data_IF_107703976858
#
_entry.id   IF_107703976858
#
_cell.length_a   1.000
_cell.length_b   1.000
_cell.length_c   1.000
_cell.angle_alpha   90.00
_cell.angle_beta   90.00
_cell.angle_gamma   90.00
#
_symmetry.space_group_name_H-M   'P 1'
#
loop_
_entity.id
_entity.type
_entity.pdbx_description
1 polymer ?
#
# COMPACT_ATOMS: atom_id res chain seq x y z
N UNK A 1 22.37 78.41 16.23
CA UNK A 1 21.26 77.37 15.92
C UNK A 1 21.07 76.51 17.08
N UNK A 2 20.65 76.87 18.46
CA UNK A 2 19.54 77.01 18.76
C UNK A 2 17.85 76.37 18.11
N UNK A 3 17.73 75.99 19.25
CA UNK A 3 17.29 76.11 20.71
C UNK A 3 15.83 76.20 20.52
N UNK A 4 14.73 75.18 20.85
CA UNK A 4 14.00 74.81 21.47
C UNK A 4 13.35 74.15 22.65
N UNK A 5 12.87 74.36 23.46
CA UNK A 5 12.07 73.71 25.11
C UNK A 5 10.92 73.04 24.67
N UNK A 6 10.81 71.85 25.91
CA UNK A 6 9.52 71.56 26.55
C UNK A 6 8.40 71.53 25.98
N UNK A 7 7.31 70.38 26.01
CA UNK A 7 6.29 69.75 26.54
C UNK A 7 5.87 68.65 27.52
N UNK A 8 5.90 68.45 28.98
CA UNK A 8 5.46 67.20 29.75
C UNK A 8 3.68 67.53 29.33
N UNK A 9 3.54 66.19 28.93
CA UNK A 9 2.46 65.53 28.89
C UNK A 9 2.11 63.92 29.38
N UNK A 10 1.27 64.02 30.32
CA UNK A 10 1.10 62.48 31.85
C UNK A 10 0.22 62.13 30.92
N UNK A 11 -0.01 60.60 31.10
CA UNK A 11 -1.22 59.34 31.16
C UNK A 11 -1.70 58.96 29.93
N UNK A 12 -2.24 58.15 29.70
CA UNK A 12 -2.60 56.66 30.73
C UNK A 12 -2.26 55.59 30.25
N UNK A 13 -2.07 54.48 30.91
CA UNK A 13 -2.12 52.99 31.45
C UNK A 13 -2.82 52.66 29.74
N UNK A 14 -1.94 51.42 29.42
CA UNK A 14 -2.77 50.52 28.32
C UNK A 14 -2.24 49.19 28.96
N UNK A 15 -3.39 49.01 29.14
CA UNK A 15 -3.68 47.19 29.70
C UNK A 15 -2.83 46.19 28.51
N UNK A 16 -2.01 45.56 29.58
CA UNK A 16 -1.82 43.72 29.05
C UNK A 16 -2.71 43.45 28.41
N UNK A 17 -2.96 42.72 27.27
CA UNK A 17 -3.60 42.06 27.23
C UNK A 17 -2.99 40.40 27.37
N UNK A 18 -3.14 39.89 28.44
CA UNK A 18 -3.18 38.45 28.84
C UNK A 18 -4.30 37.84 28.07
N UNK A 19 -3.59 37.46 26.85
CA UNK A 19 -4.36 36.47 25.94
C UNK A 19 -4.23 35.25 26.68
N UNK A 20 -4.65 34.62 27.59
CA UNK A 20 -5.58 33.53 27.92
C UNK A 20 -5.20 32.54 26.57
N UNK A 21 -4.46 32.12 26.10
CA UNK A 21 -3.94 31.41 25.30
C UNK A 21 -5.19 29.97 25.66
N UNK A 22 -6.37 29.82 25.70
CA UNK A 22 -6.86 28.69 25.90
C UNK A 22 -6.97 27.57 24.77
N UNK A 23 -7.08 26.70 25.04
CA UNK A 23 -7.40 25.69 23.80
C UNK A 23 -6.13 25.15 23.12
N UNK A 24 -4.96 24.82 23.48
CA UNK A 24 -4.22 23.28 22.91
C UNK A 24 -5.89 22.58 23.04
N UNK A 25 -6.12 22.08 22.23
CA UNK A 25 -7.11 21.15 21.99
C UNK A 25 -5.86 19.99 21.96
N UNK A 26 -5.72 18.93 23.58
CA UNK A 26 -4.96 17.75 23.58
C UNK A 26 -6.59 16.93 23.46
N UNK A 27 -6.52 16.51 22.14
CA UNK A 27 -7.42 15.41 21.56
C UNK A 27 -6.89 14.15 23.01
N UNK A 28 -7.25 13.55 23.92
CA UNK A 28 -7.07 13.08 24.51
C UNK A 28 -7.16 11.52 23.33
N UNK A 29 -6.17 11.55 22.94
CA UNK A 29 -5.78 10.07 22.57
C UNK A 29 -6.48 8.95 23.49
N UNK A 30 -7.52 8.38 23.43
CA UNK A 30 -7.98 7.68 24.53
C UNK A 30 -6.98 6.85 24.05
N UNK A 31 -5.89 6.00 24.90
CA UNK A 31 -5.27 4.88 25.09
C UNK A 31 -5.81 3.84 24.85
N UNK A 32 -5.48 3.02 23.32
CA UNK A 32 -6.09 2.10 22.64
C UNK A 32 -5.69 0.85 24.26
N UNK A 33 -6.93 1.01 24.68
CA UNK A 33 -6.97 -0.53 25.36
C UNK A 33 -6.32 -2.01 24.97
N UNK A 34 -6.09 -2.11 25.70
CA UNK A 34 -5.35 -3.77 25.49
C UNK A 34 -6.31 -4.64 24.76
N UNK A 35 -7.24 -4.60 25.13
CA UNK A 35 -8.65 -5.10 24.10
C UNK A 35 -9.10 -4.73 23.02
N UNK A 36 -8.75 -3.09 22.85
CA UNK A 36 -8.95 -2.89 21.69
C UNK A 36 -7.55 -2.71 20.21
N UNK A 37 -6.69 -3.25 20.90
CA UNK A 37 -5.59 -3.84 19.98
C UNK A 37 -5.63 -5.40 19.97
N UNK A 38 -6.03 -6.00 20.62
CA UNK A 38 -6.38 -7.83 20.64
C UNK A 38 -7.89 -7.86 19.32
N UNK A 39 -8.57 -7.06 19.49
CA UNK A 39 -10.00 -7.21 18.70
C UNK A 39 -9.32 -6.79 17.45
N UNK A 40 -8.39 -5.37 16.94
CA UNK A 40 -7.71 -5.25 15.83
C UNK A 40 -6.90 -6.20 15.23
N UNK A 41 -5.96 -6.59 16.18
CA UNK A 41 -5.34 -8.15 15.51
C UNK A 41 -5.87 -9.24 15.07
N UNK A 42 -7.39 -9.31 15.79
CA UNK A 42 -7.80 -10.32 15.00
C UNK A 42 -8.75 -10.08 14.02
N UNK A 43 -9.03 -8.77 13.82
CA UNK A 43 -9.44 -8.62 12.22
C UNK A 43 -8.37 -8.16 11.39
N UNK A 44 -7.39 -8.12 11.39
CA UNK A 44 -6.24 -8.46 10.79
C UNK A 44 -5.99 -9.89 10.57
N UNK A 45 -5.79 -10.62 11.49
CA UNK A 45 -6.00 -12.08 11.31
C UNK A 45 -6.80 -12.84 10.42
N UNK A 46 -8.39 -12.24 10.21
CA UNK A 46 -9.36 -12.84 9.76
C UNK A 46 -9.27 -12.11 8.08
N UNK A 47 -8.62 -11.05 7.99
CA UNK A 47 -8.50 -10.88 7.02
C UNK A 47 -7.17 -11.29 5.64
N UNK A 48 -6.29 -11.32 6.68
CA UNK A 48 -4.63 -12.47 6.72
C UNK A 48 -5.46 -13.72 5.84
N UNK A 49 -6.45 -14.32 6.41
CA UNK A 49 -7.00 -15.58 6.12
C UNK A 49 -8.00 -15.35 5.09
N UNK A 50 -8.85 -14.65 5.03
CA UNK A 50 -9.46 -14.22 3.49
C UNK A 50 -8.34 -14.34 2.63
N UNK A 51 -7.30 -13.32 2.39
CA UNK A 51 -6.28 -13.36 1.20
C UNK A 51 -5.74 -14.51 1.05
N UNK A 52 -5.22 -15.58 2.12
CA UNK A 52 -4.70 -16.21 1.68
C UNK A 52 -5.61 -17.62 1.61
N UNK A 53 -6.60 -17.87 1.96
CA UNK A 53 -7.08 -18.96 1.79
C UNK A 53 -8.24 -18.83 0.73
N UNK A 54 -9.09 -17.86 0.09
CA UNK A 54 -9.92 -17.52 -0.88
C UNK A 54 -9.08 -17.27 -1.99
N UNK A 55 -9.73 -17.66 -3.36
CA UNK A 55 -9.07 -17.12 -5.11
C UNK A 55 -9.86 -15.90 -4.91
N UNK A 56 -9.26 -14.93 -5.74
CA UNK A 56 -7.40 -15.23 -5.77
C UNK A 56 -7.05 -14.53 -4.51
N UNK A 57 -5.92 -15.47 -4.26
CA UNK A 57 -4.82 -15.02 -3.33
C UNK A 57 -4.00 -13.94 -3.73
N UNK A 58 -4.10 -13.18 -2.34
CA UNK A 58 -3.11 -11.81 -2.59
C UNK A 58 -1.83 -11.83 -1.11
N UNK A 59 -0.85 -12.48 -1.78
CA UNK A 59 0.28 -12.73 -0.47
C UNK A 59 1.14 -11.32 -0.69
N UNK A 60 0.65 -10.21 -1.55
CA UNK A 60 1.14 -9.26 -1.54
C UNK A 60 0.69 -8.36 -0.51
N UNK A 61 -0.66 -8.49 -0.02
CA UNK A 61 -1.44 -7.94 1.31
C UNK A 61 -1.10 -8.55 2.40
N UNK A 62 -1.32 -9.94 2.18
CA UNK A 62 -1.30 -10.19 3.69
C UNK A 62 0.22 -10.03 3.87
N UNK A 63 1.17 -10.10 3.14
CA UNK A 63 2.52 -9.50 4.15
C UNK A 63 2.72 -8.23 4.72
N UNK A 64 1.73 -7.60 4.39
CA UNK A 64 1.56 -6.39 4.68
C UNK A 64 0.75 -6.18 6.53
N UNK A 65 -0.49 -6.94 6.27
CA UNK A 65 -1.10 -6.94 7.04
C UNK A 65 -0.27 -8.07 8.46
N UNK A 66 0.47 -9.13 8.34
CA UNK A 66 1.37 -9.94 8.69
C UNK A 66 2.68 -9.12 9.96
N UNK A 67 3.18 -8.07 8.78
CA UNK A 67 4.03 -7.16 9.58
C UNK A 67 3.33 -6.34 10.93
N UNK A 68 1.87 -5.18 10.41
CA UNK A 68 1.06 -5.17 11.22
C UNK A 68 0.87 -5.77 12.52
N UNK A 69 0.77 -6.69 12.53
CA UNK A 69 0.29 -7.43 13.20
C UNK A 69 1.03 -7.77 14.82
N UNK A 70 1.94 -8.42 13.83
CA UNK A 70 3.68 -8.19 14.64
C UNK A 70 4.10 -7.15 15.05
N UNK A 71 3.65 -6.06 15.09
CA UNK A 71 3.86 -4.83 15.39
C UNK A 71 2.43 -4.34 16.35
N UNK A 72 1.58 -4.61 16.35
CA UNK A 72 0.87 -4.87 17.11
C UNK A 72 1.25 -5.73 18.32
N UNK A 73 1.43 -6.71 18.28
CA UNK A 73 1.91 -7.67 19.27
C UNK A 73 3.28 -7.57 20.28
N UNK A 74 3.59 -6.20 19.37
CA UNK A 74 5.05 -5.82 20.14
C UNK A 74 5.94 -7.28 20.18
N UNK A 75 6.13 -7.57 18.87
CA UNK A 75 7.23 -8.79 18.51
C UNK A 75 7.98 -8.33 17.64
N UNK A 76 8.97 -6.93 18.05
CA UNK A 76 9.67 -6.66 16.98
C UNK A 76 10.81 -7.34 15.97
N UNK A 77 11.30 -8.42 16.86
CA UNK A 77 12.01 -9.17 15.94
C UNK A 77 11.82 -10.04 14.79
N UNK A 78 10.52 -10.28 14.66
CA UNK A 78 9.52 -11.00 13.81
C UNK A 78 8.75 -9.54 12.95
N UNK A 79 8.46 -8.72 13.40
CA UNK A 79 7.79 -7.41 12.40
C UNK A 79 9.65 -7.25 11.65
N UNK A 80 10.70 -7.32 12.19
CA UNK A 80 11.80 -6.71 11.66
C UNK A 80 12.21 -7.45 10.61
N UNK A 81 12.09 -8.90 10.33
CA UNK A 81 12.00 -10.19 9.16
C UNK A 81 11.08 -9.91 8.34
N UNK A 82 9.33 -9.42 8.80
CA UNK A 82 9.21 -9.45 7.82
C UNK A 82 8.93 -7.91 7.23
N UNK A 83 10.07 -6.97 8.05
CA UNK A 83 10.35 -5.44 7.42
C UNK A 83 11.59 -5.88 6.13
N UNK A 84 12.25 -6.71 6.42
CA UNK A 84 13.49 -7.22 5.66
C UNK A 84 12.73 -7.64 4.46
N UNK A 85 11.86 -8.21 4.23
CA UNK A 85 11.20 -8.82 2.97
C UNK A 85 10.59 -7.53 2.19
N UNK A 86 9.87 -6.49 2.88
CA UNK A 86 9.43 -5.46 1.86
C UNK A 86 10.57 -4.51 1.40
N UNK A 87 11.64 -5.01 0.52
CA UNK A 87 12.22 -4.30 0.22
C UNK A 87 11.70 -3.61 -0.82
N UNK A 88 12.96 -2.96 -1.92
CA UNK A 88 12.93 -2.34 -2.96
C UNK A 88 11.51 -3.08 -3.76
N UNK A 89 12.25 -3.90 -4.82
CA UNK A 89 11.22 -4.65 -5.27
C UNK A 89 9.99 -5.39 -4.68
N UNK A 90 10.08 -5.55 -3.72
CA UNK A 90 8.46 -6.07 -3.16
C UNK A 90 7.77 -4.79 -2.91
N UNK A 91 8.11 -3.63 -2.83
CA UNK A 91 7.15 -2.23 -2.88
C UNK A 91 6.52 -2.11 -4.15
N UNK A 92 7.58 -1.92 -4.99
CA UNK A 92 6.99 -2.06 -6.38
C UNK A 92 6.28 -3.15 -6.81
N UNK A 93 6.47 -3.97 -6.51
CA UNK A 93 5.30 -5.61 -6.76
C UNK A 93 3.96 -5.04 -6.21
N UNK A 94 3.94 -4.67 -5.48
CA UNK A 94 3.02 -4.60 -4.35
C UNK A 94 1.69 -3.50 -5.28
N UNK A 95 2.57 -2.75 -5.86
CA UNK A 95 1.41 -1.96 -6.86
C UNK A 95 0.34 -2.50 -7.99
N UNK A 96 0.96 -4.00 -7.98
CA UNK A 96 0.31 -5.01 -9.21
C UNK A 96 -1.18 -5.01 -8.73
N UNK A 97 -1.80 -5.82 -7.34
CA UNK A 97 -2.52 -6.21 -7.75
C UNK A 97 -3.84 -5.14 -7.69
N UNK A 98 -3.46 -3.70 -7.35
CA UNK A 98 -4.45 -2.41 -7.28
C UNK A 98 -4.50 -2.25 -8.59
N UNK A 99 -3.59 -2.13 -9.53
CA UNK A 99 -3.04 -1.97 -10.67
C UNK A 99 -4.56 -2.75 -12.12
N UNK A 100 -3.75 -4.27 -11.59
CA UNK A 100 -4.81 -5.32 -12.27
C UNK A 100 -6.20 -5.03 -11.62
N UNK A 101 -6.90 -4.91 -10.61
CA UNK A 101 -8.04 -4.41 -10.23
C UNK A 101 -8.72 -3.40 -10.98
N UNK A 102 -8.14 -2.33 -10.75
CA UNK A 102 -8.40 -1.09 -11.54
C UNK A 102 -8.35 -1.10 -13.07
N UNK A 103 -7.47 -2.27 -13.95
CA UNK A 103 -8.01 -2.63 -15.34
C UNK A 103 -8.61 -3.15 -15.55
N UNK A 104 -9.34 -4.16 -14.47
CA UNK A 104 -10.64 -5.33 -14.54
C UNK A 104 -12.03 -4.45 -14.32
N UNK A 105 -11.74 -3.57 -13.58
CA UNK A 105 -12.62 -2.42 -13.12
C UNK A 105 -13.20 -1.52 -14.44
N UNK A 106 -12.22 -1.33 -15.23
CA UNK A 106 -12.68 -0.39 -16.31
C UNK A 106 -13.94 -1.09 -17.13
N UNK A 107 -14.12 -2.33 -16.67
CA UNK A 107 -15.30 -2.63 -18.00
C UNK A 107 -14.94 -2.92 -19.38
N UNK A 108 -16.41 -3.91 -20.37
CA UNK A 108 -16.10 -3.21 -21.42
C UNK A 108 -15.93 -2.09 -22.76
N UNK A 109 -16.88 -1.17 -22.08
CA UNK A 109 -16.53 0.01 -22.48
C UNK A 109 -15.98 1.22 -21.98
N UNK A 110 -14.92 1.20 -21.49
CA UNK A 110 -13.99 2.28 -21.03
C UNK A 110 -13.98 3.35 -21.97
N UNK A 111 -13.82 4.76 -21.62
CA UNK A 111 -13.12 6.07 -21.90
C UNK A 111 -11.78 5.58 -22.35
N UNK A 112 -11.48 6.91 -23.73
CA UNK A 112 -10.01 6.67 -24.16
C UNK A 112 -8.69 7.14 -22.89
N UNK A 113 -9.74 8.00 -22.40
CA UNK A 113 -8.81 8.50 -21.39
C UNK A 113 -8.40 7.71 -20.06
N UNK A 114 -9.50 6.77 -19.70
CA UNK A 114 -9.53 6.02 -18.60
C UNK A 114 -8.36 4.64 -19.27
N UNK A 115 -8.40 4.17 -20.35
CA UNK A 115 -7.58 3.46 -21.26
C UNK A 115 -5.70 4.00 -21.32
N UNK A 116 -5.99 5.46 -21.90
CA UNK A 116 -4.50 6.14 -22.24
C UNK A 116 -3.91 5.91 -20.03
N UNK A 117 -4.90 6.56 -19.33
CA UNK A 117 -4.10 6.55 -17.98
C UNK A 117 -3.69 4.67 -17.41
N UNK A 118 -4.48 4.07 -17.76
CA UNK A 118 -4.28 2.75 -17.22
C UNK A 118 -2.77 2.11 -17.92
N UNK A 119 -2.49 2.45 -19.09
CA UNK A 119 -1.53 2.35 -20.08
C UNK A 119 -0.42 3.10 -19.35
N UNK A 120 -0.26 4.08 -19.17
CA UNK A 120 0.76 5.49 -18.64
C UNK A 120 1.27 4.31 -17.62
N UNK A 121 -0.12 4.05 -16.09
CA UNK A 121 0.43 3.09 -15.30
C UNK A 121 1.18 2.02 -15.72
N UNK A 122 0.24 1.07 -16.44
CA UNK A 122 1.52 -0.37 -16.82
C UNK A 122 2.99 0.30 -16.89
N UNK A 123 3.32 1.53 -18.29
CA UNK A 123 4.27 1.71 -18.66
C UNK A 123 5.49 2.08 -17.21
N UNK A 124 4.49 2.82 -16.34
CA UNK A 124 5.56 3.62 -15.12
C UNK A 124 5.60 2.28 -14.24
N UNK A 125 5.01 1.57 -14.19
CA UNK A 125 5.13 0.45 -13.01
C UNK A 125 6.33 -0.50 -14.21
N UNK A 126 6.06 -0.86 -15.27
CA UNK A 126 7.16 -1.43 -16.31
C UNK A 126 8.60 -0.60 -15.92
N UNK A 127 8.80 0.67 -15.91
CA UNK A 127 9.95 1.22 -16.38
C UNK A 127 10.41 0.88 -14.36
N UNK A 128 9.51 1.05 -13.30
CA UNK A 128 10.22 0.69 -12.12
C UNK A 128 10.56 -0.78 -11.99
N UNK A 129 10.13 -1.03 -12.14
CA UNK A 129 10.26 -3.12 -11.88
C UNK A 129 11.76 -2.87 -12.87
N UNK A 130 12.01 -2.81 -14.09
CA UNK A 130 13.33 -2.70 -14.64
C UNK A 130 14.44 -2.22 -14.47
N UNK A 131 14.40 -1.10 -13.29
CA UNK A 131 15.18 -0.52 -12.19
C UNK A 131 15.23 -0.73 -10.92
N UNK A 132 14.68 -1.51 -10.16
CA UNK A 132 15.03 -2.60 -9.05
C UNK A 132 14.99 -3.97 -9.17
N UNK A 133 14.31 -4.71 -10.04
CA UNK A 133 14.33 -5.65 -9.74
C UNK A 133 15.41 -6.17 -10.60
N UNK A 134 16.61 -6.98 -10.23
CA UNK A 134 17.46 -8.07 -11.18
C UNK A 134 17.37 -9.37 -11.27
N UNK A 135 17.62 -9.33 -12.42
CA UNK A 135 17.84 -11.19 -12.87
C UNK A 135 16.70 -11.60 -13.70
N UNK A 136 16.63 -12.93 -13.73
CA UNK A 136 15.22 -13.44 -14.73
C UNK A 136 13.67 -13.34 -14.34
N UNK A 137 13.75 -12.79 -12.91
CA UNK A 137 12.64 -12.43 -12.28
C UNK A 137 12.24 -11.19 -12.83
N UNK A 138 12.61 -10.40 -13.27
CA UNK A 138 12.67 -8.73 -13.98
C UNK A 138 11.99 -9.13 -15.03
N UNK A 139 12.75 -9.90 -15.68
CA UNK A 139 12.40 -10.51 -17.30
C UNK A 139 10.82 -10.45 -17.36
N UNK A 140 10.72 -11.94 -17.11
CA UNK A 140 8.88 -12.26 -16.68
C UNK A 140 8.16 -11.29 -16.24
N UNK A 141 8.48 -10.56 -15.13
CA UNK A 141 7.30 -9.38 -15.02
C UNK A 141 7.08 -8.82 -15.84
N UNK A 142 8.13 -7.95 -16.49
CA UNK A 142 8.25 -7.53 -17.19
C UNK A 142 7.60 -7.69 -18.73
N UNK A 143 7.97 -8.76 -18.92
CA UNK A 143 7.24 -9.59 -19.96
C UNK A 143 5.44 -9.44 -19.73
N UNK A 144 5.36 -9.81 -18.80
CA UNK A 144 3.79 -10.07 -18.18
C UNK A 144 2.80 -8.70 -18.27
N UNK A 145 3.94 -7.36 -17.78
CA UNK A 145 3.27 -6.16 -17.77
C UNK A 145 2.98 -5.84 -19.35
N UNK A 146 4.17 -6.33 -20.36
CA UNK A 146 3.77 -5.97 -21.69
C UNK A 146 3.10 -6.61 -22.43
N UNK A 147 2.72 -8.09 -22.28
CA UNK A 147 1.48 -8.60 -22.34
C UNK A 147 0.36 -7.84 -21.76
N UNK A 148 0.22 -7.81 -20.55
CA UNK A 148 -1.04 -6.86 -20.33
C UNK A 148 -1.19 -5.62 -20.91
N UNK A 149 -0.03 -4.94 -21.40
CA UNK A 149 -0.31 -3.81 -21.69
C UNK A 149 -0.78 -3.99 -23.17
N UNK A 150 -0.60 -4.75 -24.37
CA UNK A 150 -0.97 -5.16 -25.42
C UNK A 150 -2.50 -5.68 -24.98
N UNK A 151 -2.88 -6.38 -24.67
CA UNK A 151 -4.37 -6.68 -23.83
C UNK A 151 -5.20 -5.76 -23.98
N UNK A 152 -4.52 -4.51 -22.95
CA UNK A 152 -5.44 -3.29 -22.66
C UNK A 152 -5.55 -2.42 -24.29
N UNK A 153 -4.57 -2.49 -25.09
CA UNK A 153 -4.79 -1.81 -26.34
C UNK A 153 -5.64 -2.73 -27.22
N UNK A 154 -6.21 -4.07 -27.18
CA UNK A 154 -6.86 -4.58 -27.93
C UNK A 154 -8.19 -3.72 -28.25
N UNK A 155 -8.56 -3.79 -29.55
CA UNK A 155 -9.62 -2.79 -30.03
C UNK A 155 -10.92 -3.47 -29.55
N UNK A 156 -11.86 -2.32 -28.80
CA UNK A 156 -12.81 -2.20 -28.28
C UNK A 156 -14.32 -2.96 -29.03
N UNK A 157 -13.78 -3.30 -30.02
CA UNK A 157 -15.28 -3.94 -31.07
C UNK A 157 -14.65 -5.32 -30.70
N UNK A 158 -13.38 -5.95 -30.11
CA UNK A 158 -12.85 -7.04 -29.99
C UNK A 158 -14.07 -8.15 -28.72
N UNK A 159 -14.78 -8.90 -29.02
CA UNK A 159 -15.47 -10.10 -28.40
C UNK A 159 -14.87 -10.46 -27.23
N UNK A 160 -13.38 -10.88 -27.56
CA UNK A 160 -12.24 -11.47 -26.78
C UNK A 160 -11.97 -10.23 -25.52
N UNK A 161 -11.64 -9.09 -25.58
CA UNK A 161 -11.21 -8.11 -25.04
C UNK A 161 -11.32 -8.63 -23.67
N UNK A 162 -12.16 -8.45 -23.24
CA UNK A 162 -12.12 -8.48 -21.63
C UNK A 162 -11.59 -9.71 -20.98
N UNK A 163 -11.80 -11.06 -21.70
CA UNK A 163 -11.11 -12.46 -21.59
C UNK A 163 -9.77 -12.29 -21.65
N UNK A 164 -9.06 -11.97 -22.62
CA UNK A 164 -7.74 -11.58 -23.00
C UNK A 164 -7.09 -10.21 -21.62
N UNK A 165 -7.76 -9.66 -21.45
CA UNK A 165 -7.15 -9.15 -20.13
C UNK A 165 -7.16 -9.16 -19.26
N UNK A 166 -8.09 -10.24 -18.60
CA UNK A 166 -8.09 -11.16 -17.43
C UNK A 166 -7.39 -12.13 -17.60
N UNK A 167 -7.43 -12.88 -18.37
CA UNK A 167 -6.08 -14.01 -18.80
C UNK A 167 -4.94 -13.45 -18.63
N UNK A 168 -4.18 -12.05 -19.55
CA UNK A 168 -3.48 -11.65 -19.06
C UNK A 168 -2.85 -10.90 -16.96
N UNK A 169 -4.02 -10.49 -16.39
CA UNK A 169 -3.96 -10.08 -15.63
C UNK A 169 -3.70 -11.49 -14.47
N UNK A 170 -4.28 -12.38 -14.87
CA UNK A 170 -4.37 -13.36 -13.85
C UNK A 170 -2.77 -14.01 -13.48
N UNK A 171 -2.24 -14.13 -15.06
CA UNK A 171 -0.84 -14.37 -15.38
C UNK A 171 0.23 -13.11 -14.69
N UNK A 172 0.02 -12.50 -14.52
CA UNK A 172 1.15 -11.23 -13.85
C UNK A 172 0.54 -11.21 -12.22
N UNK A 173 -0.44 -11.59 -11.89
CA UNK A 173 -0.98 -11.61 -10.45
C UNK A 173 -0.34 -13.07 -10.09
N UNK A 174 -0.42 -13.95 -10.93
CA UNK A 174 0.01 -15.29 -10.24
C UNK A 174 1.89 -15.24 -10.05
N UNK A 175 2.21 -14.65 -10.84
CA UNK A 175 3.72 -14.30 -10.46
C UNK A 175 3.80 -13.54 -9.69
N UNK A 176 3.56 -12.31 -9.37
CA UNK A 176 3.67 -11.53 -8.38
C UNK A 176 3.50 -12.23 -6.90
N UNK A 177 2.15 -13.06 -7.13
CA UNK A 177 2.13 -14.11 -5.59
C UNK A 177 2.98 -15.16 -5.56
N UNK A 178 3.31 -15.76 -6.40
CA UNK A 178 4.56 -16.70 -5.90
C UNK A 178 5.91 -16.13 -5.54
N UNK A 179 6.46 -14.74 -6.18
CA UNK A 179 7.36 -14.27 -5.41
C UNK A 179 7.11 -13.38 -4.08
N UNK A 180 6.00 -13.03 -3.56
CA UNK A 180 5.94 -13.06 -2.25
C UNK A 180 5.47 -14.47 -1.14
N UNK A 181 5.01 -15.37 -1.92
CA UNK A 181 4.93 -16.61 -1.19
C UNK A 181 6.40 -17.21 -1.14
N UNK A 182 7.59 -17.31 -2.12
CA UNK A 182 8.76 -17.81 -2.20
C UNK A 182 9.15 -17.28 -0.80
N UNK A 183 9.06 -15.90 -0.86
CA UNK A 183 9.69 -15.08 0.35
C UNK A 183 9.15 -14.98 1.42
N UNK A 184 7.79 -14.99 2.04
CA UNK A 184 7.28 -15.55 2.64
C UNK A 184 7.59 -16.46 3.63
N UNK A 185 8.01 -17.87 2.67
CA UNK A 185 8.11 -19.20 3.11
C UNK A 185 9.40 -19.25 2.91
N UNK A 186 10.67 -18.98 3.01
CA UNK A 186 11.82 -18.49 3.05
C UNK A 186 12.32 -18.72 4.39
N UNK A 187 11.43 -18.03 5.33
CA UNK A 187 11.67 -18.00 6.94
C UNK A 187 10.53 -18.90 7.23
N UNK A 188 10.74 -19.60 8.27
CA UNK A 188 10.56 -20.78 8.95
C UNK A 188 9.59 -20.35 9.59
N UNK A 189 9.64 -19.32 10.23
CA UNK A 189 8.94 -19.49 11.25
C UNK A 189 7.37 -18.07 11.09
N UNK A 190 7.42 -17.48 9.67
CA UNK A 190 6.38 -16.93 8.66
C UNK A 190 5.37 -17.75 7.90
N UNK A 191 6.52 -18.95 7.59
CA UNK A 191 5.68 -19.95 6.95
C UNK A 191 5.00 -20.65 7.93
N UNK A 192 4.98 -21.04 9.05
CA UNK A 192 4.77 -21.48 10.11
C UNK A 192 3.47 -20.85 10.50
N UNK A 193 3.30 -19.52 10.65
CA UNK A 193 2.36 -18.65 10.45
C UNK A 193 1.36 -18.42 9.37
N UNK A 194 1.52 -18.43 8.28
CA UNK A 194 0.71 -18.78 7.20
C UNK A 194 0.21 -19.90 6.84
N UNK A 195 0.97 -21.01 7.34
CA UNK A 195 0.48 -22.17 7.08
C UNK A 195 -0.53 -22.63 8.45
N UNK A 196 -0.42 -21.91 9.40
CA UNK A 196 -1.80 -22.10 10.92
C UNK A 196 -2.59 -21.64 10.23
N UNK A 197 -2.45 -19.67 9.87
CA UNK A 197 -3.63 -19.04 9.32
C UNK A 197 -4.83 -19.73 7.84
N UNK A 198 -3.98 -20.15 6.99
CA UNK A 198 -4.51 -21.04 5.75
C UNK A 198 -5.29 -22.46 6.33
N UNK A 199 -4.73 -23.27 7.75
CA UNK A 199 -5.40 -24.36 8.41
C UNK A 199 -6.48 -23.99 9.07
N UNK A 200 -6.44 -22.75 9.64
CA UNK A 200 -7.46 -22.32 10.77
C UNK A 200 -7.51 -22.66 11.82
N UNK A 201 -5.85 -23.12 12.47
CA UNK A 201 -5.42 -23.39 13.77
C UNK A 201 -5.05 -22.21 14.41
#
# INVERSE_FOLDING_TARGET
MDGFTIDDTQGPSTQSPDVCCSTVSTFPGEPITAVMREEHIADLEDQIRELVADEPKDFAKATILIYDVFRLRDEPEQALEVARLLDLPAVVLFQVPPLVRAILEMGPTPTTATLDAALERIDDLGHLVIMVLDGDTDADIVRQLVDLSEAVRTPLQDPRRVETISAAADRLTHHVNAFFFDRLTAIPELRTYVVGLELGL
#
